data_IF_166869286554
#
_entry.id   IF_166869286554
#
_cell.length_a   1.000
_cell.length_b   1.000
_cell.length_c   1.000
_cell.angle_alpha   90.00
_cell.angle_beta   90.00
_cell.angle_gamma   90.00
#
_symmetry.space_group_name_H-M   'P 1'
#
loop_
_entity.id
_entity.type
_entity.pdbx_description
1 polymer ?
#
# COMPACT_ATOMS: atom_id res chain seq x y z
N UNK A 1 1.35 -21.50 -5.50
CA UNK A 1 1.67 -20.89 -4.29
C UNK A 1 1.26 -20.07 -3.59
N UNK A 2 0.75 -19.69 -2.65
CA UNK A 2 0.18 -18.21 -1.93
C UNK A 2 1.16 -17.34 -1.08
N UNK A 3 1.61 -16.51 -0.99
CA UNK A 3 2.36 -15.78 -0.67
C UNK A 3 1.99 -14.26 0.02
N UNK A 4 1.88 -14.07 1.16
CA UNK A 4 1.17 -12.61 1.70
C UNK A 4 2.16 -12.00 2.24
N UNK A 5 2.32 -10.88 1.72
CA UNK A 5 3.19 -9.59 2.27
C UNK A 5 2.32 -8.36 3.18
N UNK A 6 3.18 -8.46 4.49
CA UNK A 6 2.30 -7.41 4.64
C UNK A 6 3.18 -6.47 5.44
N UNK A 7 3.21 -5.33 4.58
CA UNK A 7 3.90 -3.78 4.54
C UNK A 7 3.74 -2.62 5.57
N UNK A 8 3.98 -1.61 5.45
CA UNK A 8 3.69 -0.62 5.85
C UNK A 8 4.46 0.69 4.84
N UNK A 9 3.80 1.79 4.53
CA UNK A 9 4.59 3.13 3.96
C UNK A 9 5.60 3.83 5.43
N UNK A 10 6.51 4.36 4.97
CA UNK A 10 7.52 4.91 5.69
C UNK A 10 8.43 3.79 6.67
N UNK A 11 8.45 2.81 6.11
CA UNK A 11 9.30 2.02 6.83
C UNK A 11 10.12 1.47 6.37
N UNK A 12 11.69 1.13 6.33
CA UNK A 12 12.80 1.63 5.51
C UNK A 12 13.12 -0.08 5.02
N UNK A 13 12.43 -1.08 6.29
CA UNK A 13 12.85 -2.19 5.48
C UNK A 13 11.53 -2.71 4.92
N UNK A 14 10.98 -2.45 4.53
CA UNK A 14 9.72 -2.11 3.62
C UNK A 14 9.98 -1.63 2.72
N UNK A 15 10.68 -0.63 2.68
CA UNK A 15 10.91 0.24 1.09
C UNK A 15 12.40 -0.78 0.72
N UNK A 16 12.90 -0.81 1.50
CA UNK A 16 14.23 -1.76 0.43
C UNK A 16 13.80 -3.44 -0.01
N UNK A 17 12.50 -3.74 0.89
CA UNK A 17 12.41 -5.21 0.29
C UNK A 17 11.48 -4.80 -0.87
N UNK A 18 10.68 -4.05 -1.11
CA UNK A 18 9.86 -3.53 -2.17
C UNK A 18 10.82 -2.98 -3.09
N UNK A 19 11.67 -2.21 -2.79
CA UNK A 19 12.29 -1.88 -4.03
C UNK A 19 13.72 -2.81 -4.87
N UNK A 20 13.71 -3.60 -3.98
CA UNK A 20 14.93 -4.82 -4.08
C UNK A 20 14.84 -5.91 -4.41
N UNK A 21 14.11 -6.72 -3.42
CA UNK A 21 13.88 -7.79 -3.22
C UNK A 21 12.72 -8.22 -4.20
N UNK A 22 11.64 -7.63 -4.04
CA UNK A 22 10.49 -7.57 -5.13
C UNK A 22 10.30 -7.52 -6.55
N UNK A 23 11.09 -6.13 -6.45
CA UNK A 23 11.78 -6.22 -8.19
C UNK A 23 12.57 -7.35 -8.84
N UNK A 24 13.46 -7.62 -8.24
CA UNK A 24 14.17 -8.58 -8.44
C UNK A 24 13.75 -10.36 -8.64
N UNK A 25 12.48 -10.50 -7.93
CA UNK A 25 11.17 -11.59 -8.04
C UNK A 25 10.23 -11.40 -9.27
N UNK A 26 10.06 -9.98 -9.36
CA UNK A 26 9.11 -9.84 -10.25
C UNK A 26 9.76 -10.59 -12.12
N UNK A 27 11.21 -10.63 -11.95
CA UNK A 27 11.80 -10.65 -13.02
C UNK A 27 11.92 -12.23 -13.36
N UNK A 28 11.19 -13.19 -12.39
CA UNK A 28 11.51 -14.42 -12.44
C UNK A 28 10.55 -14.92 -13.07
N UNK A 29 10.00 -15.16 -13.90
CA UNK A 29 8.63 -15.79 -14.96
C UNK A 29 8.24 -16.52 -14.80
N UNK A 30 8.94 -17.69 -14.49
CA UNK A 30 8.28 -19.02 -14.09
C UNK A 30 7.96 -18.83 -12.67
N UNK A 31 8.45 -18.04 -11.23
CA UNK A 31 8.21 -17.96 -10.38
C UNK A 31 6.99 -17.08 -9.76
N UNK A 32 6.96 -16.21 -11.04
CA UNK A 32 5.47 -15.78 -10.45
C UNK A 32 4.33 -16.31 -11.39
N UNK A 33 4.62 -17.55 -12.71
CA UNK A 33 3.50 -17.77 -12.58
C UNK A 33 2.75 -18.84 -11.99
N UNK A 34 3.80 -19.32 -10.82
CA UNK A 34 3.41 -20.53 -9.98
C UNK A 34 3.09 -19.63 -8.63
N UNK A 35 3.16 -18.22 -8.38
CA UNK A 35 2.85 -17.50 -7.19
C UNK A 35 1.94 -16.57 -6.79
N UNK A 36 0.79 -17.07 -6.23
CA UNK A 36 -0.45 -15.70 -6.12
C UNK A 36 0.49 -15.02 -4.58
N UNK A 37 0.95 -13.75 -5.35
CA UNK A 37 1.71 -13.03 -4.26
C UNK A 37 0.19 -12.08 -3.97
N UNK A 38 0.09 -11.51 -2.45
CA UNK A 38 -1.37 -10.83 -1.37
C UNK A 38 -0.49 -9.52 -1.06
N UNK A 39 -0.10 -8.26 -1.14
CA UNK A 39 0.38 -7.69 -0.47
C UNK A 39 -0.69 -6.71 0.43
N UNK A 40 -0.45 -6.45 1.59
CA UNK A 40 -1.00 -6.29 2.44
C UNK A 40 -0.38 -4.74 2.95
N UNK A 41 -0.79 -3.63 3.03
CA UNK A 41 -0.60 -1.95 3.13
C UNK A 41 -1.48 -2.17 4.85
N UNK A 42 -0.48 -2.66 5.90
CA UNK A 42 -0.81 -2.24 7.19
C UNK A 42 0.53 -2.39 8.13
N UNK A 43 1.15 -3.50 8.14
CA UNK A 43 2.33 -3.44 8.94
C UNK A 43 1.90 -3.76 10.17
N UNK A 44 2.40 -2.90 10.98
CA UNK A 44 2.26 -2.66 12.94
C UNK A 44 1.07 -1.90 13.05
N UNK A 45 0.17 -1.08 12.56
CA UNK A 45 -0.53 -0.48 12.55
C UNK A 45 -1.75 -1.22 13.95
N UNK A 46 -2.32 -0.66 14.61
CA UNK A 46 -3.31 -1.06 15.30
C UNK A 46 -4.74 -0.53 15.59
N UNK A 47 -5.69 -1.17 15.16
CA UNK A 47 -6.87 -0.37 15.24
C UNK A 47 -7.36 0.05 16.58
N UNK A 48 -7.70 1.17 16.46
CA UNK A 48 -8.35 2.37 18.19
C UNK A 48 -9.42 1.70 18.06
N UNK A 49 -10.14 2.30 17.05
CA UNK A 49 -11.85 2.05 16.76
C UNK A 49 -12.14 1.91 15.72
N UNK A 50 -13.31 1.12 15.11
CA UNK A 50 -13.92 0.36 14.40
C UNK A 50 -14.67 1.40 13.72
N UNK A 51 -15.62 2.01 14.17
CA UNK A 51 -16.76 2.96 13.34
C UNK A 51 -17.06 4.06 14.42
N UNK A 52 -15.96 4.98 13.85
CA UNK A 52 -15.42 5.18 12.57
C UNK A 52 -13.76 4.63 13.12
N UNK A 53 -13.63 3.97 11.60
CA UNK A 53 -12.80 3.30 11.57
C UNK A 53 -11.17 4.55 12.08
N UNK A 54 -10.28 4.31 13.09
CA UNK A 54 -9.06 5.02 13.68
C UNK A 54 -8.33 4.05 13.87
N UNK A 55 -6.94 4.47 14.22
CA UNK A 55 -5.71 4.10 13.72
C UNK A 55 -4.70 4.72 14.61
N UNK A 56 -3.45 3.39 15.33
CA UNK A 56 -2.34 3.79 15.86
C UNK A 56 -0.98 3.31 14.57
N UNK A 57 -0.48 4.04 13.82
CA UNK A 57 0.96 3.36 12.96
C UNK A 57 1.70 3.51 13.67
N UNK A 58 2.96 2.92 13.40
CA UNK A 58 4.35 3.00 13.98
C UNK A 58 5.34 3.58 14.14
N UNK A 59 4.74 4.58 12.87
CA UNK A 59 6.19 5.73 11.77
C UNK A 59 4.68 7.16 12.28
N UNK A 60 3.70 7.41 12.97
CA UNK A 60 2.78 8.18 12.91
C UNK A 60 1.89 8.00 12.19
N UNK A 61 0.71 9.18 11.76
CA UNK A 61 -0.54 9.78 11.05
C UNK A 61 0.06 9.48 9.53
N UNK A 62 1.26 10.19 9.24
CA UNK A 62 1.63 10.07 8.43
C UNK A 62 1.55 8.59 7.36
N UNK A 63 2.27 7.61 8.22
CA UNK A 63 2.31 6.13 8.06
C UNK A 63 0.67 5.54 7.21
N UNK A 64 -0.01 5.86 8.50
CA UNK A 64 -1.30 5.60 8.31
C UNK A 64 -1.89 5.51 6.85
N UNK A 65 -1.80 7.18 6.76
CA UNK A 65 -2.42 7.84 5.34
C UNK A 65 -1.42 7.50 4.13
N UNK A 66 -0.38 7.17 4.11
CA UNK A 66 0.50 6.41 3.09
C UNK A 66 -0.31 4.67 2.95
N UNK A 67 -0.33 3.95 3.83
CA UNK A 67 -0.95 3.09 4.09
C UNK A 67 -2.63 2.74 3.33
N UNK A 68 -3.42 4.51 3.00
CA UNK A 68 -4.49 4.48 2.67
C UNK A 68 -4.27 4.67 1.07
N UNK A 69 -3.24 5.40 0.51
CA UNK A 69 -2.38 5.91 -0.42
C UNK A 69 -2.58 4.35 -1.43
N UNK A 70 -1.75 4.18 -0.41
CA UNK A 70 -1.38 2.39 -1.44
C UNK A 70 -2.83 1.77 -1.72
N UNK A 71 -3.24 1.23 -0.76
CA UNK A 71 -4.68 0.20 -0.49
C UNK A 71 -5.60 1.11 -1.78
N UNK A 72 -5.85 2.38 -1.66
CA UNK A 72 -6.40 3.17 -2.49
C UNK A 72 -5.94 2.84 -4.21
N UNK A 73 -4.86 2.77 -4.44
CA UNK A 73 -4.38 2.75 -5.31
C UNK A 73 -4.97 0.95 -5.99
N UNK A 74 -4.19 0.45 -4.87
CA UNK A 74 -4.18 -1.22 -5.25
C UNK A 74 -6.01 -1.61 -5.62
N UNK A 75 -7.18 -0.83 -4.49
CA UNK A 75 -8.62 -1.18 -5.11
C UNK A 75 -9.01 -0.87 -6.28
N UNK A 76 -8.55 0.32 -6.67
CA UNK A 76 -9.27 1.16 -7.83
C UNK A 76 -8.11 0.95 -9.31
N UNK A 77 -7.24 0.11 -9.07
CA UNK A 77 -6.00 0.19 -9.88
C UNK A 77 -4.80 -1.24 -9.71
N UNK A 78 -5.50 -2.46 -9.78
CA UNK A 78 -5.17 -3.68 -9.45
C UNK A 78 -3.91 -4.01 -10.86
N UNK A 79 -4.52 -3.77 -11.40
CA UNK A 79 -3.21 -4.49 -13.20
C UNK A 79 -1.88 -3.08 -13.01
N UNK A 80 -2.25 -2.28 -12.35
CA UNK A 80 -0.83 -1.27 -12.44
C UNK A 80 -0.32 -1.16 -10.80
N UNK A 81 -0.95 -1.63 -9.86
CA UNK A 81 -0.79 -0.96 -8.61
C UNK A 81 0.92 -1.61 -8.10
N UNK A 82 1.03 -2.81 -8.43
CA UNK A 82 2.80 -2.67 -8.28
C UNK A 82 3.72 -1.97 -8.95
N UNK A 83 3.48 -1.15 -9.98
CA UNK A 83 4.51 -0.43 -10.42
C UNK A 83 4.46 0.80 -9.42
N UNK A 84 3.15 1.47 -9.31
CA UNK A 84 2.71 2.38 -8.54
C UNK A 84 3.41 2.28 -6.71
N UNK A 85 3.18 1.03 -6.36
CA UNK A 85 3.86 0.49 -5.17
C UNK A 85 5.45 0.66 -5.11
N UNK A 86 5.76 0.32 -5.81
CA UNK A 86 7.25 0.58 -6.06
C UNK A 86 7.96 1.83 -6.15
N UNK A 87 6.91 2.80 -7.01
CA UNK A 87 7.19 4.19 -7.27
C UNK A 87 6.74 5.09 -6.03
N UNK A 88 6.48 4.66 -5.16
CA UNK A 88 5.81 5.04 -3.86
C UNK A 88 7.08 5.03 -2.49
N UNK A 89 7.28 3.35 -2.53
CA UNK A 89 8.37 2.96 -1.99
C UNK A 89 9.80 3.55 -2.00
N UNK A 90 9.68 4.02 -3.49
CA UNK A 90 11.44 4.37 -4.12
C UNK A 90 11.38 6.08 -3.29
N UNK A 91 10.55 6.52 -3.61
CA UNK A 91 10.46 7.92 -3.43
C UNK A 91 10.10 8.18 -1.67
N UNK A 92 9.19 7.77 -1.26
CA UNK A 92 8.93 8.10 0.00
C UNK A 92 8.27 9.14 0.43
N UNK A 93 7.43 9.69 -0.69
CA UNK A 93 6.58 11.00 -1.11
C UNK A 93 5.70 10.80 -1.12
N UNK A 94 4.42 10.85 -0.01
CA UNK A 94 3.39 10.56 0.20
C UNK A 94 2.23 11.55 0.15
N UNK A 95 2.95 12.91 -0.19
CA UNK A 95 2.69 14.22 -0.28
C UNK A 95 1.67 14.02 -1.41
N UNK A 96 0.70 15.37 -1.77
CA UNK A 96 -0.08 15.04 -3.54
C UNK A 96 0.76 15.18 -4.67
N UNK A 97 1.87 16.32 -4.16
CA UNK A 97 1.97 16.41 -5.63
C UNK A 97 3.42 15.05 -5.50
N UNK A 98 4.11 13.98 -4.51
CA UNK A 98 4.66 12.76 -4.51
C UNK A 98 3.54 11.37 -5.32
N UNK A 99 2.58 11.54 -4.74
CA UNK A 99 0.91 10.92 -5.26
C UNK A 99 0.88 11.00 -6.27
N UNK A 100 0.94 12.48 -7.07
CA UNK A 100 0.66 12.96 -8.72
C UNK A 100 1.39 12.10 -9.05
N UNK A 101 2.84 12.47 -8.99
CA UNK A 101 3.94 12.02 -9.88
C UNK A 101 3.98 10.35 -9.90
N UNK A 102 3.61 9.29 -8.66
CA UNK A 102 3.68 8.27 -9.15
C UNK A 102 2.57 7.52 -10.04
N UNK A 103 1.17 8.43 -9.60
CA UNK A 103 0.22 8.22 -10.13
C UNK A 103 0.01 8.45 -12.31
N UNK A 104 0.97 9.33 -12.27
CA UNK A 104 1.30 9.76 -13.59
C UNK A 104 2.07 8.63 -14.53
N UNK A 105 2.84 8.70 -13.65
CA UNK A 105 3.82 7.41 -14.37
C UNK A 105 3.26 6.19 -14.57
N UNK A 106 2.13 5.49 -13.57
CA UNK A 106 1.43 4.17 -13.79
C UNK A 106 0.27 4.59 -14.56
N UNK A 107 0.02 5.38 -14.87
CA UNK A 107 -1.65 6.34 -15.63
C UNK A 107 -2.49 5.84 -14.75
N UNK A 108 -2.50 6.07 -13.73
CA UNK A 108 -3.48 6.38 -12.36
C UNK A 108 -4.03 7.67 -12.72
N UNK A 109 -5.40 7.89 -12.43
CA UNK A 109 -6.06 9.49 -11.87
C UNK A 109 -5.92 9.08 -10.34
N UNK A 110 -5.35 10.59 -10.21
CA UNK A 110 -4.27 10.73 -8.79
C UNK A 110 -5.78 11.26 -8.00
N UNK A 111 -6.65 11.93 -8.60
CA UNK A 111 -7.74 12.33 -8.07
C UNK A 111 -8.89 11.38 -7.34
N UNK A 112 -8.71 9.97 -7.92
CA UNK A 112 -9.09 8.62 -7.92
C UNK A 112 -8.48 8.50 -6.32
N UNK A 113 -7.24 8.48 -6.60
CA UNK A 113 -6.87 7.92 -5.15
C UNK A 113 -6.34 9.03 -4.08
N UNK A 114 -6.47 9.88 -4.36
CA UNK A 114 -6.30 11.00 -3.46
C UNK A 114 -8.07 11.28 -2.73
N UNK A 115 -8.75 11.23 -3.52
CA UNK A 115 -10.15 11.10 -3.04
C UNK A 115 -10.69 10.11 -1.71
N UNK A 116 -9.92 8.56 -2.46
CA UNK A 116 -10.29 7.71 -1.66
C UNK A 116 -9.07 7.82 -0.44
N UNK A 117 -7.96 8.18 -0.48
CA UNK A 117 -6.99 8.09 0.87
C UNK A 117 -7.64 9.71 2.00
N UNK A 118 -8.39 10.66 1.50
CA UNK A 118 -8.52 11.63 2.05
C UNK A 118 -9.99 11.27 2.62
N UNK A 119 -11.10 10.28 2.12
CA UNK A 119 -12.36 10.34 2.37
C UNK A 119 -12.23 9.41 3.36
N UNK A 120 -13.49 8.84 2.94
CA UNK A 120 -14.02 7.48 4.20
C UNK A 120 -13.80 5.74 3.99
N UNK A 121 -13.45 5.87 1.94
CA UNK A 121 -12.79 4.54 1.82
C UNK A 121 -11.47 4.28 2.57
N UNK A 122 -10.29 4.72 2.32
CA UNK A 122 -8.70 4.79 2.45
C UNK A 122 -9.06 4.26 3.95
N UNK A 123 -9.38 4.78 5.17
CA UNK A 123 -9.98 4.59 6.56
C UNK A 123 -10.68 2.73 6.63
N UNK A 124 -11.68 2.74 5.48
CA UNK A 124 -12.27 1.38 5.52
C UNK A 124 -11.46 -0.17 5.05
N UNK A 125 -10.65 0.68 3.62
CA UNK A 125 -9.57 -0.40 3.01
C UNK A 125 -8.81 -0.43 4.30
N UNK A 126 -8.30 0.50 5.32
CA UNK A 126 -7.17 -0.29 6.10
C UNK A 126 -7.72 -1.15 7.20
N UNK A 127 -9.15 -1.16 7.33
CA UNK A 127 -10.10 -2.03 8.46
C UNK A 127 -9.94 -3.19 7.71
N UNK A 128 -10.27 -3.16 6.63
CA UNK A 128 -10.18 -4.63 5.93
C UNK A 128 -8.80 -5.45 6.12
N UNK A 129 -7.63 -4.69 5.55
CA UNK A 129 -6.65 -4.92 5.37
C UNK A 129 -6.10 -5.59 7.45
N UNK A 130 -6.50 -4.89 8.56
CA UNK A 130 -6.29 -4.88 9.51
C UNK A 130 -6.92 -6.60 9.76
N UNK A 131 -8.29 -6.64 9.68
CA UNK A 131 -8.80 -7.56 9.55
C UNK A 131 -7.99 -9.04 8.76
N UNK A 132 -7.37 -8.68 7.92
CA UNK A 132 -6.30 -9.79 6.73
C UNK A 132 -5.52 -10.20 7.78
N UNK A 133 -4.40 -8.73 8.57
CA UNK A 133 -3.05 -8.87 9.09
C UNK A 133 -4.11 -9.47 10.38
N UNK A 134 -4.70 -9.72 11.03
CA UNK A 134 -5.58 -10.28 11.71
C UNK A 134 -5.57 -9.85 13.20
N UNK A 135 -5.70 -8.41 12.79
CA UNK A 135 -5.52 -7.06 14.31
C UNK A 135 -6.98 -7.00 14.26
N UNK A 136 -7.49 -7.57 15.15
CA UNK A 136 -8.67 -7.64 15.66
C UNK A 136 -9.43 -7.01 16.76
#
# INVERSE_FOLDING_TARGET
MKVSLYIESYCPDCEDFVTKDLVEFRKLSDLMAITDIDIVPYGNAHVITRDPPTFKCQHGEKECYGNYVELCAQKHYPDSWWDFLICQETSVDFSDNGVMTCAMKTSMDYDVILGCAKGTEGPLLHLEAADQTGDN
#
